data_IF_433059960602
#
_entry.id   IF_433059960602
#
_cell.length_a   1.000
_cell.length_b   1.000
_cell.length_c   1.000
_cell.angle_alpha   90.00
_cell.angle_beta   90.00
_cell.angle_gamma   90.00
#
_symmetry.space_group_name_H-M   'P 1'
#
loop_
_entity.id
_entity.type
_entity.pdbx_description
1 polymer ?
#
# COMPACT_ATOMS: atom_id res chain seq x y z
N UNK A 1 28.61 8.48 8.63
CA UNK A 1 27.32 8.50 8.17
C UNK A 1 26.15 7.80 8.63
N UNK A 2 25.18 8.77 9.29
CA UNK A 2 23.63 8.09 9.47
C UNK A 2 22.94 7.31 8.21
N UNK A 3 23.01 6.29 8.52
CA UNK A 3 21.88 5.54 7.61
C UNK A 3 20.98 5.66 7.97
N UNK A 4 20.29 6.53 6.94
CA UNK A 4 18.57 6.61 7.28
C UNK A 4 17.65 5.70 7.46
N UNK A 5 18.25 4.47 7.77
CA UNK A 5 17.19 3.14 7.75
C UNK A 5 18.02 2.49 9.19
N UNK A 6 17.16 2.60 10.84
CA UNK A 6 17.74 2.40 11.38
C UNK A 6 17.36 0.83 12.15
N UNK A 7 16.65 0.25 11.76
CA UNK A 7 16.50 -1.18 11.86
C UNK A 7 17.09 -2.21 11.54
N UNK A 8 17.38 -2.92 12.14
CA UNK A 8 18.10 -3.86 11.87
C UNK A 8 17.79 -5.39 12.02
N UNK A 9 16.27 -5.37 12.62
CA UNK A 9 15.33 -6.30 13.29
C UNK A 9 14.23 -6.09 11.99
N UNK A 10 13.97 -7.08 11.21
CA UNK A 10 13.06 -7.36 10.46
C UNK A 10 11.60 -7.57 11.54
N UNK A 11 10.74 -6.78 11.60
CA UNK A 11 9.30 -6.86 12.10
C UNK A 11 8.61 -6.98 10.78
N UNK A 12 8.43 -7.53 9.74
CA UNK A 12 7.70 -7.94 8.93
C UNK A 12 7.02 -6.65 8.36
N UNK A 13 7.31 -5.02 8.61
CA UNK A 13 6.10 -4.18 8.17
C UNK A 13 7.04 -3.79 7.07
N UNK A 14 8.29 -4.06 6.72
CA UNK A 14 8.83 -3.37 5.53
C UNK A 14 10.08 -4.81 4.70
N UNK A 15 10.17 -4.54 3.59
CA UNK A 15 11.04 -5.42 3.23
C UNK A 15 12.49 -5.43 2.52
N UNK A 16 12.81 -4.44 3.86
CA UNK A 16 13.95 -4.26 3.92
C UNK A 16 14.90 -3.82 4.85
N UNK A 17 16.09 -3.82 5.05
CA UNK A 17 16.63 -3.66 6.64
C UNK A 17 18.26 -3.25 6.50
N UNK A 18 19.03 -2.77 7.73
CA UNK A 18 20.43 -2.25 6.79
C UNK A 18 21.29 -3.92 7.18
N UNK A 19 22.04 -3.39 6.19
CA UNK A 19 22.96 -4.91 6.01
C UNK A 19 23.82 -5.14 7.07
N UNK A 20 23.99 -6.38 7.78
CA UNK A 20 24.26 -6.50 9.06
C UNK A 20 26.04 -6.38 9.08
N UNK A 21 26.68 -6.88 8.45
CA UNK A 21 28.34 -6.66 8.69
C UNK A 21 28.53 -5.83 7.97
N UNK A 22 27.80 -4.23 7.14
CA UNK A 22 28.34 -3.48 6.55
C UNK A 22 27.14 -1.81 6.62
N UNK A 23 26.72 -1.32 6.94
CA UNK A 23 26.63 -0.29 7.62
C UNK A 23 25.46 0.91 6.51
N UNK A 24 27.05 0.33 5.44
CA UNK A 24 26.37 1.70 4.43
C UNK A 24 25.69 0.72 3.31
N UNK A 25 25.32 -0.07 2.96
CA UNK A 25 24.34 -0.67 2.28
C UNK A 25 22.86 -1.25 3.31
N UNK A 26 22.01 -1.36 2.50
CA UNK A 26 20.73 -1.84 2.45
C UNK A 26 20.30 -3.13 1.68
N UNK A 27 19.62 -4.18 2.57
CA UNK A 27 19.01 -5.33 2.01
C UNK A 27 17.84 -5.37 1.45
N UNK A 28 16.92 -5.31 0.46
CA UNK A 28 15.77 -5.43 0.26
C UNK A 28 16.11 -6.83 -0.14
N UNK A 29 14.67 -7.51 0.53
CA UNK A 29 13.88 -8.98 0.49
C UNK A 29 13.04 -9.21 -0.46
N UNK A 30 13.11 -9.99 -1.67
CA UNK A 30 11.50 -10.35 -1.80
C UNK A 30 11.10 -12.31 -1.93
N UNK A 31 10.25 -12.30 -0.98
CA UNK A 31 9.97 -13.90 -1.02
C UNK A 31 9.14 -14.28 -2.40
N UNK A 32 8.39 -13.36 -3.45
CA UNK A 32 7.75 -13.50 -4.50
C UNK A 32 9.29 -13.17 -5.76
N UNK A 33 9.61 -14.33 -6.24
CA UNK A 33 10.41 -14.01 -7.45
C UNK A 33 9.53 -12.84 -8.83
N UNK A 34 8.51 -13.28 -8.58
CA UNK A 34 8.00 -12.06 -9.77
C UNK A 34 8.14 -10.33 -9.93
N UNK A 35 8.23 -10.50 -8.18
CA UNK A 35 8.46 -9.50 -7.47
C UNK A 35 9.76 -8.65 -7.57
N UNK A 36 10.67 -9.78 -7.46
CA UNK A 36 12.53 -9.63 -7.49
C UNK A 36 12.82 -9.34 -8.48
N UNK A 37 11.87 -9.78 -10.09
CA UNK A 37 12.60 -9.74 -11.11
C UNK A 37 12.29 -8.54 -11.71
N UNK A 38 10.95 -7.85 -11.50
CA UNK A 38 10.23 -6.48 -11.69
C UNK A 38 11.02 -5.94 -11.16
N UNK A 39 11.55 -6.04 -9.76
CA UNK A 39 12.16 -5.08 -9.06
C UNK A 39 13.73 -5.11 -9.63
N UNK A 40 14.77 -5.71 -10.17
CA UNK A 40 15.71 -5.97 -10.43
C UNK A 40 15.79 -5.20 -11.90
N UNK A 41 14.55 -5.71 -12.70
CA UNK A 41 14.42 -4.58 -13.91
C UNK A 41 14.25 -3.14 -14.05
N UNK A 42 13.66 -2.56 -12.76
CA UNK A 42 13.45 -1.27 -12.87
C UNK A 42 15.11 -0.56 -12.10
N UNK A 43 15.63 -1.55 -11.30
CA UNK A 43 17.10 -0.81 -11.19
C UNK A 43 17.98 -0.70 -11.93
N UNK A 44 17.82 -1.87 -12.93
CA UNK A 44 18.81 -1.83 -13.69
C UNK A 44 18.31 -0.50 -15.29
N UNK A 45 16.78 -0.40 -15.22
CA UNK A 45 16.23 0.81 -16.29
C UNK A 45 16.93 2.01 -15.57
N UNK A 46 16.91 1.95 -14.07
CA UNK A 46 17.45 3.37 -13.29
C UNK A 46 18.88 3.46 -13.36
N UNK A 47 19.70 2.57 -14.02
CA UNK A 47 21.39 2.58 -13.89
C UNK A 47 21.80 2.82 -12.64
N UNK A 48 20.90 1.82 -11.74
CA UNK A 48 21.52 1.78 -10.13
C UNK A 48 22.04 0.75 -9.72
N UNK A 49 23.38 0.92 -9.44
CA UNK A 49 24.50 -0.26 -8.98
C UNK A 49 23.75 -1.63 -7.93
N UNK A 50 23.53 -2.53 -7.81
CA UNK A 50 23.01 -3.55 -6.84
C UNK A 50 24.19 -5.13 -6.56
N UNK A 51 23.78 -5.89 -5.58
CA UNK A 51 24.52 -6.30 -5.16
C UNK A 51 23.39 -7.27 -5.10
N UNK A 52 23.66 -9.21 -5.81
CA UNK A 52 22.41 -9.63 -5.91
C UNK A 52 22.85 -11.09 -4.82
N UNK A 53 21.67 -11.44 -4.40
CA UNK A 53 22.54 -12.57 -3.07
C UNK A 53 20.85 -13.22 -3.03
N UNK A 54 20.86 -14.64 -2.79
CA UNK A 54 19.67 -15.51 -2.41
C UNK A 54 19.79 -16.37 -0.89
N UNK A 55 18.63 -16.23 -0.52
CA UNK A 55 18.94 -17.21 1.01
C UNK A 55 17.58 -17.77 0.79
N UNK A 56 17.82 -19.02 1.33
CA UNK A 56 16.82 -19.85 1.65
C UNK A 56 16.89 -20.39 2.86
N UNK A 57 15.40 -19.55 3.70
CA UNK A 57 15.38 -19.68 5.40
C UNK A 57 13.68 -20.23 5.34
N UNK A 58 13.93 -20.95 6.20
CA UNK A 58 13.06 -21.84 6.63
C UNK A 58 11.75 -22.16 5.58
N UNK A 59 12.03 -23.13 4.59
CA UNK A 59 11.43 -23.33 3.30
C UNK A 59 11.43 -22.51 2.44
N UNK A 60 11.60 -21.27 2.03
CA UNK A 60 11.13 -20.50 1.53
C UNK A 60 12.46 -19.39 0.93
N UNK A 61 12.75 -19.46 -0.69
CA UNK A 61 13.94 -18.78 -1.06
C UNK A 61 13.39 -17.35 -1.06
N UNK A 62 14.37 -16.58 -0.53
CA UNK A 62 14.18 -15.01 -0.46
C UNK A 62 15.30 -14.42 -1.58
N UNK A 63 14.92 -13.30 -2.13
CA UNK A 63 16.06 -12.96 -3.24
C UNK A 63 16.25 -11.60 -2.54
N UNK A 64 17.58 -11.58 -2.70
CA UNK A 64 18.40 -10.19 -1.73
C UNK A 64 19.10 -9.66 -2.53
N UNK A 65 18.69 -8.06 -2.34
CA UNK A 65 19.16 -7.33 -2.88
C UNK A 65 19.90 -6.16 -2.64
N UNK A 66 21.69 -5.77 -2.50
CA UNK A 66 21.95 -5.08 -1.84
C UNK A 66 22.54 -3.70 -2.17
N UNK A 67 21.94 -2.89 -1.90
CA UNK A 67 21.82 -1.32 -2.25
C UNK A 67 22.45 -0.32 -1.37
N UNK A 68 23.39 0.69 -1.77
CA UNK A 68 24.42 1.78 -1.62
C UNK A 68 23.46 2.47 -0.94
N UNK A 69 23.28 3.25 0.39
CA UNK A 69 22.41 4.21 0.98
C UNK A 69 22.39 5.57 0.18
N UNK A 70 23.29 5.87 -0.40
CA UNK A 70 23.52 6.97 -1.08
C UNK A 70 22.35 7.37 -1.75
N UNK A 71 21.64 5.67 -2.47
CA UNK A 71 20.61 5.89 -3.41
C UNK A 71 19.16 4.80 -2.70
N UNK A 72 19.33 5.09 -1.40
CA UNK A 72 18.27 4.47 -0.83
C UNK A 72 16.85 5.14 -1.39
N UNK A 73 16.55 6.11 -1.16
CA UNK A 73 15.61 7.00 -0.76
C UNK A 73 14.80 7.12 -2.81
N UNK A 74 15.67 6.86 -3.88
CA UNK A 74 15.45 6.82 -4.79
C UNK A 74 14.28 5.07 -5.02
N UNK A 75 15.57 4.13 -4.53
CA UNK A 75 15.06 2.75 -4.53
C UNK A 75 13.79 2.70 -4.11
N UNK A 76 13.82 3.03 -2.62
CA UNK A 76 12.71 3.07 -1.89
C UNK A 76 11.47 3.35 -2.43
N UNK A 77 11.52 4.51 -3.43
CA UNK A 77 10.42 4.50 -4.07
C UNK A 77 10.33 3.32 -5.57
N UNK A 78 11.23 2.93 -6.21
CA UNK A 78 11.03 2.08 -6.98
C UNK A 78 10.21 0.55 -6.21
N UNK A 79 10.65 0.59 -4.72
CA UNK A 79 9.85 -0.53 -4.23
C UNK A 79 8.64 -0.78 -4.12
N UNK A 80 7.82 0.68 -3.70
CA UNK A 80 6.79 1.12 -3.37
C UNK A 80 6.06 0.80 -4.98
N UNK A 81 6.13 1.28 -5.75
CA UNK A 81 6.28 1.07 -7.04
C UNK A 81 5.66 0.04 -7.93
N UNK A 82 6.99 -1.21 -7.74
CA UNK A 82 6.97 -2.55 -7.65
C UNK A 82 6.16 -3.20 -6.78
N UNK A 83 5.67 -2.99 -5.56
CA UNK A 83 4.49 -3.82 -4.63
C UNK A 83 3.51 -2.88 -4.78
N UNK A 84 3.05 -1.57 -5.57
CA UNK A 84 1.88 -1.32 -5.99
C UNK A 84 1.35 -2.06 -7.33
N UNK A 85 2.49 -2.36 -8.23
CA UNK A 85 1.90 -2.61 -9.75
C UNK A 85 2.01 -4.06 -9.24
N UNK A 86 2.42 -5.07 -8.41
CA UNK A 86 2.01 -6.46 -7.59
C UNK A 86 1.01 -6.42 -6.66
N UNK A 87 0.42 -5.83 -6.77
CA UNK A 87 -0.68 -5.69 -5.47
C UNK A 87 -1.19 -6.68 -5.96
N UNK A 88 -2.38 -7.40 -4.95
CA UNK A 88 -3.55 -8.00 -5.41
C UNK A 88 -4.98 -7.05 -5.14
N UNK A 89 -5.65 -7.45 -5.62
CA UNK A 89 -7.10 -6.31 -4.39
C UNK A 89 -7.27 -6.97 -3.45
N UNK A 90 -7.47 -6.47 -2.34
CA UNK A 90 -8.09 -6.97 -1.27
C UNK A 90 -9.40 -8.27 -1.40
N UNK A 91 -10.08 -7.50 -1.92
CA UNK A 91 -11.18 -8.70 -2.45
C UNK A 91 -10.91 -9.14 -3.98
N UNK A 92 -10.47 -10.87 -3.82
CA UNK A 92 -10.10 -11.01 -4.74
C UNK A 92 -11.00 -11.42 -6.03
N UNK A 93 -11.90 -11.84 -5.17
CA UNK A 93 -13.16 -12.44 -6.21
C UNK A 93 -14.11 -11.17 -6.67
N UNK A 94 -13.90 -11.07 -7.29
CA UNK A 94 -14.65 -9.52 -8.50
C UNK A 94 -16.08 -9.91 -8.53
N UNK A 95 -16.83 -10.83 -7.99
CA UNK A 95 -18.72 -10.84 -7.27
C UNK A 95 -18.63 -10.21 -6.05
N UNK A 96 -17.71 -10.31 -5.00
CA UNK A 96 -17.93 -9.91 -3.58
C UNK A 96 -17.40 -8.51 -4.10
N UNK A 97 -16.69 -8.01 -4.34
CA UNK A 97 -16.12 -7.04 -5.16
C UNK A 97 -17.10 -5.78 -5.05
N UNK A 98 -17.68 -6.29 -6.49
CA UNK A 98 -18.67 -5.54 -6.52
C UNK A 98 -20.09 -5.40 -5.81
N UNK A 99 -20.80 -6.53 -5.18
CA UNK A 99 -21.72 -7.20 -4.17
C UNK A 99 -21.32 -5.92 -3.23
N UNK A 100 -20.51 -5.84 -2.31
CA UNK A 100 -19.76 -4.58 -1.17
C UNK A 100 -20.05 -3.32 -1.78
N UNK A 101 -19.80 -2.96 -2.93
CA UNK A 101 -19.90 -1.45 -3.76
C UNK A 101 -21.34 -1.29 -3.88
N UNK A 102 -22.01 -1.76 -4.36
CA UNK A 102 -23.55 -1.69 -4.67
C UNK A 102 -24.53 -1.90 -3.18
N UNK A 103 -24.04 -2.88 -2.64
CA UNK A 103 -24.58 -2.64 -1.11
C UNK A 103 -24.55 -1.51 -0.47
N UNK A 104 -23.04 -0.68 -0.21
CA UNK A 104 -22.63 0.10 0.23
C UNK A 104 -23.30 1.62 -0.57
N UNK A 105 -23.29 1.68 -1.76
CA UNK A 105 -24.20 2.69 -3.08
C UNK A 105 -25.90 2.72 -2.60
N UNK A 106 -26.16 1.62 -2.15
CA UNK A 106 -27.42 1.35 -2.15
C UNK A 106 -28.38 1.94 -0.83
N UNK A 107 -27.18 1.50 0.42
CA UNK A 107 -27.21 2.52 1.84
C UNK A 107 -27.54 3.87 1.25
N UNK A 108 -25.94 3.85 1.14
CA UNK A 108 -26.00 6.00 0.76
C UNK A 108 -27.12 6.96 -0.02
N UNK A 109 -28.35 5.69 -1.10
CA UNK A 109 -28.84 6.28 -1.64
C UNK A 109 -30.14 6.30 -0.90
N UNK A 110 -30.63 5.24 0.48
CA UNK A 110 -31.24 5.09 1.00
C UNK A 110 -31.83 6.08 2.06
N UNK A 111 -29.82 6.33 2.76
CA UNK A 111 -30.09 7.61 3.68
C UNK A 111 -30.63 8.76 2.53
N UNK A 112 -29.71 9.10 1.87
CA UNK A 112 -30.35 10.35 1.13
C UNK A 112 -31.49 10.27 0.61
N UNK A 113 -32.68 9.55 0.45
CA UNK A 113 -33.60 9.57 -0.68
C UNK A 113 -34.76 9.98 1.03
N UNK A 114 -33.88 9.14 2.48
CA UNK A 114 -34.56 8.81 3.81
C UNK A 114 -34.54 10.42 4.07
N UNK A 115 -33.48 11.04 4.13
CA UNK A 115 -33.29 12.37 4.22
C UNK A 115 -34.42 13.02 3.75
N UNK A 116 -34.39 13.24 1.77
CA UNK A 116 -35.37 14.34 1.39
C UNK A 116 -36.75 13.90 1.42
N UNK A 117 -37.00 12.90 1.79
CA UNK A 117 -38.51 12.57 2.22
C UNK A 117 -38.93 12.53 3.37
N UNK A 118 -38.49 13.77 4.21
CA UNK A 118 -38.79 13.68 5.66
C UNK A 118 -40.05 14.94 5.74
N UNK A 119 -41.09 15.08 5.30
CA UNK A 119 -42.27 15.86 5.78
C UNK A 119 -42.53 16.63 7.04
N UNK A 120 -42.10 15.95 7.80
CA UNK A 120 -41.78 16.34 9.39
C UNK A 120 -41.22 17.72 9.42
N UNK A 121 -39.75 17.90 8.76
CA UNK A 121 -39.32 18.97 8.73
C UNK A 121 -39.72 20.11 7.99
N UNK A 122 -40.79 19.90 6.97
CA UNK A 122 -41.60 21.17 5.90
C UNK A 122 -42.34 21.36 6.95
N UNK A 123 -43.43 20.51 7.77
CA UNK A 123 -44.44 21.09 8.30
C UNK A 123 -43.96 22.25 9.82
N UNK A 124 -43.23 21.87 10.40
CA UNK A 124 -42.57 22.43 11.49
C UNK A 124 -42.57 23.70 10.62
N UNK A 125 -41.68 23.96 9.87
CA UNK A 125 -41.18 25.38 8.80
C UNK A 125 -42.54 26.29 8.57
N UNK A 126 -43.66 25.24 8.74
CA UNK A 126 -44.97 26.22 7.98
C UNK A 126 -45.91 26.77 9.42
N UNK A 127 -45.67 25.99 10.27
CA UNK A 127 -46.47 26.30 11.51
C UNK A 127 -46.00 27.75 12.01
N UNK A 128 -44.37 27.36 12.53
CA UNK A 128 -43.48 28.96 12.98
C UNK A 128 -44.04 30.07 11.97
N UNK A 129 -44.07 30.33 10.70
CA UNK A 129 -44.46 30.88 10.17
C UNK A 129 -45.76 31.51 10.07
N UNK A 130 -46.60 30.56 10.80
CA UNK A 130 -48.17 31.29 10.59
C UNK A 130 -48.06 31.92 12.27
N UNK A 131 -47.07 31.85 13.01
CA UNK A 131 -47.65 32.24 14.69
C UNK A 131 -46.56 33.46 14.02
N UNK A 132 -45.67 34.02 13.92
CA UNK A 132 -44.94 35.49 13.40
C UNK A 132 -45.51 36.37 12.91
N UNK A 133 -46.89 35.84 11.80
CA UNK A 133 -47.77 36.86 11.16
C UNK A 133 -48.70 37.41 12.09
#
# INVERSE_FOLDING_TARGET
>A
MDSKVENIIDLGLVNYVRHPSNPNYIVFRFANKIKADDFEKTLTVSKIWFEKGQEDTRGKTYFLYGIHNRDYSKVERINYDVEGRNRTFLISNKFFRWALVLFSMGVMILATVGYCSRPDLLGEKSEIHQIEE
#
